data_IF_208640575769
#
_entry.id   IF_208640575769
#
_cell.length_a   1.000
_cell.length_b   1.000
_cell.length_c   1.000
_cell.angle_alpha   90.00
_cell.angle_beta   90.00
_cell.angle_gamma   90.00
#
_symmetry.space_group_name_H-M   'P 1'
#
loop_
_entity.id
_entity.type
_entity.pdbx_description
1 polymer ?
#
# COMPACT_ATOMS: atom_id res chain seq x y z
N UNK A 1 -7.09 3.70 -12.34
CA UNK A 1 -6.26 4.60 -11.54
C UNK A 1 -5.35 3.74 -11.10
N UNK A 2 -4.14 3.12 -10.95
CA UNK A 2 -3.61 1.87 -10.33
C UNK A 2 -3.64 1.75 -9.06
N UNK A 3 -3.35 1.03 -8.19
CA UNK A 3 -3.49 0.97 -7.02
C UNK A 3 -2.59 1.10 -5.84
N UNK A 4 -1.24 1.50 -6.82
CA UNK A 4 0.08 2.12 -6.18
C UNK A 4 -0.35 4.01 -6.01
N UNK A 5 -0.80 4.19 -7.18
CA UNK A 5 -1.62 5.67 -7.41
C UNK A 5 -2.50 6.34 -6.23
N UNK A 6 -3.46 5.11 -5.93
CA UNK A 6 -4.47 5.20 -4.60
C UNK A 6 -3.61 5.73 -3.47
N UNK A 7 -2.43 4.59 -3.14
CA UNK A 7 -1.77 4.41 -2.26
C UNK A 7 -0.51 5.73 -1.77
N UNK A 8 -0.15 5.99 -3.07
CA UNK A 8 0.54 7.34 -2.83
C UNK A 8 -0.11 8.82 -2.44
N UNK A 9 -1.38 8.48 -2.75
CA UNK A 9 -2.23 9.97 -2.15
C UNK A 9 -2.67 10.18 -0.52
N UNK A 10 -1.89 8.79 -0.45
CA UNK A 10 -2.74 8.58 1.59
C UNK A 10 -1.14 9.55 2.23
N UNK A 11 -1.31 10.57 3.34
CA UNK A 11 -0.61 11.42 3.53
C UNK A 11 0.81 10.95 4.28
N UNK A 12 0.41 9.82 4.72
CA UNK A 12 1.39 9.23 5.87
C UNK A 12 2.43 7.83 4.39
N UNK A 13 1.89 7.71 3.08
CA UNK A 13 3.29 7.39 2.45
C UNK A 13 4.02 8.18 1.63
N UNK A 14 4.84 7.71 2.22
CA UNK A 14 6.28 8.76 0.77
C UNK A 14 6.28 7.97 -0.52
N UNK A 15 5.89 7.23 -0.84
CA UNK A 15 5.70 6.32 -1.92
C UNK A 15 5.10 4.91 -1.96
N UNK A 16 4.32 4.45 -2.86
CA UNK A 16 4.04 2.80 -3.50
C UNK A 16 4.31 2.15 -4.83
N UNK A 17 5.39 1.06 -4.81
CA UNK A 17 4.94 0.40 -5.74
C UNK A 17 4.89 -0.57 -6.07
N UNK A 18 4.27 -1.77 -7.04
CA UNK A 18 4.67 -3.02 -6.91
C UNK A 18 5.64 -3.48 -7.59
N UNK A 19 6.20 -4.30 -6.66
CA UNK A 19 7.58 -5.73 -7.05
C UNK A 19 6.71 -7.01 -7.30
N UNK A 20 7.23 -6.67 -8.96
CA UNK A 20 6.34 -7.87 -9.56
C UNK A 20 7.64 -9.49 -9.32
N UNK A 21 8.68 -9.03 -9.26
CA UNK A 21 9.65 -10.33 -8.72
C UNK A 21 9.04 -11.22 -7.53
N UNK A 22 8.83 -10.39 -6.58
CA UNK A 22 8.30 -10.72 -5.15
C UNK A 22 6.79 -10.83 -5.05
N UNK A 23 5.69 -10.75 -6.44
CA UNK A 23 4.45 -10.47 -6.60
C UNK A 23 3.81 -9.28 -5.52
N UNK A 24 4.49 -8.45 -4.65
CA UNK A 24 4.06 -7.93 -3.87
C UNK A 24 3.73 -6.45 -3.53
N UNK A 25 3.32 -6.00 -3.20
CA UNK A 25 3.63 -4.17 -2.87
C UNK A 25 4.05 -3.58 -1.64
N UNK A 26 5.22 -2.87 -2.34
CA UNK A 26 5.96 -1.90 -1.29
C UNK A 26 5.04 -0.71 -1.22
N UNK A 27 5.02 -0.02 0.21
CA UNK A 27 4.77 1.18 0.90
C UNK A 27 6.21 1.47 1.61
N UNK A 28 6.52 2.80 0.98
CA UNK A 28 7.28 3.22 2.16
C UNK A 28 6.71 4.66 2.70
N UNK A 29 6.61 4.66 4.11
CA UNK A 29 5.99 5.36 4.82
C UNK A 29 6.83 6.77 6.24
N UNK A 30 5.72 7.53 6.66
CA UNK A 30 6.11 7.96 7.26
C UNK A 30 5.42 8.09 8.60
N UNK A 31 6.02 7.37 9.65
CA UNK A 31 5.47 7.94 11.14
C UNK A 31 4.69 6.85 11.55
N UNK A 32 3.67 6.36 12.29
CA UNK A 32 3.22 5.06 12.67
C UNK A 32 2.64 3.99 12.18
N UNK A 33 3.24 2.85 12.01
CA UNK A 33 3.18 1.59 10.99
C UNK A 33 1.70 1.06 11.36
N UNK A 34 1.17 1.54 12.17
CA UNK A 34 -0.10 0.76 12.42
C UNK A 34 -1.26 1.69 12.04
N UNK A 35 -0.91 3.00 12.09
CA UNK A 35 -1.78 3.71 11.00
C UNK A 35 -1.96 3.57 9.48
N UNK A 36 -0.50 3.43 9.34
CA UNK A 36 -0.31 3.11 7.63
C UNK A 36 -0.85 1.77 7.33
N UNK A 37 -0.73 1.31 8.08
CA UNK A 37 -1.53 -0.46 7.84
C UNK A 37 -2.72 -0.21 7.61
N UNK A 38 -3.83 0.59 8.70
CA UNK A 38 -4.93 0.67 8.22
C UNK A 38 -5.27 1.79 7.09
N UNK A 39 -4.77 2.22 6.72
CA UNK A 39 -4.99 3.44 5.50
C UNK A 39 -4.43 2.28 4.24
N UNK A 40 -3.64 2.18 4.54
CA UNK A 40 -3.42 1.03 2.95
C UNK A 40 -4.54 0.15 3.10
N UNK A 41 -4.59 -0.67 3.84
CA UNK A 41 -5.69 -1.93 4.12
C UNK A 41 -7.26 -1.47 3.45
N UNK A 42 -7.73 -0.07 3.79
CA UNK A 42 -8.66 0.57 3.56
C UNK A 42 -8.66 0.77 2.24
N UNK A 43 -7.36 1.52 1.69
CA UNK A 43 -7.56 1.91 -0.03
C UNK A 43 -7.74 0.55 -0.76
N UNK A 44 -6.96 -0.58 -0.16
CA UNK A 44 -6.74 -1.89 -1.17
C UNK A 44 -8.25 -2.06 -0.97
N UNK A 45 -9.23 -2.61 0.46
CA UNK A 45 -10.57 -2.75 0.11
C UNK A 45 -11.63 -1.73 -0.85
N UNK A 46 -10.77 -0.35 -0.60
CA UNK A 46 -12.00 0.39 -1.43
C UNK A 46 -11.96 -0.27 -3.06
N UNK A 47 -10.63 -0.53 -3.63
CA UNK A 47 -10.52 -0.60 -4.93
C UNK A 47 -11.28 -2.15 -5.41
N UNK A 48 -11.86 -2.98 -3.92
CA UNK A 48 -11.82 -4.15 -4.52
C UNK A 48 -10.56 -5.19 -4.93
N UNK A 49 -9.56 -4.78 -4.37
CA UNK A 49 -8.07 -5.52 -4.56
C UNK A 49 -7.45 -6.61 -3.47
N UNK A 50 -8.43 -6.83 -2.26
CA UNK A 50 -8.27 -7.75 -1.28
C UNK A 50 -7.29 -8.69 -1.44
N UNK A 51 -8.27 -9.68 -2.68
CA UNK A 51 -8.03 -10.85 -2.92
C UNK A 51 -6.36 -10.85 -3.82
N UNK A 52 -6.26 -9.64 -4.67
CA UNK A 52 -5.24 -9.39 -5.58
C UNK A 52 -3.99 -8.71 -5.20
N UNK A 53 -3.97 -8.48 -4.12
CA UNK A 53 -2.86 -8.38 -3.28
C UNK A 53 -2.32 -9.08 -2.22
N UNK A 54 -1.32 -10.23 -2.87
CA UNK A 54 -1.16 -11.65 -2.14
C UNK A 54 -0.11 -11.27 -0.80
N UNK A 55 0.87 -10.02 -0.98
CA UNK A 55 1.24 -9.65 0.00
C UNK A 55 1.64 -8.21 0.22
N UNK A 56 1.95 -7.54 1.54
CA UNK A 56 2.28 -5.78 1.32
C UNK A 56 3.46 -6.02 2.08
N UNK A 57 4.09 -4.99 1.96
CA UNK A 57 5.71 -5.41 2.55
C UNK A 57 5.96 -3.60 3.37
N UNK A 58 5.95 -2.77 4.68
CA UNK A 58 6.10 -1.71 4.89
C UNK A 58 7.17 -1.08 4.83
N UNK A 59 7.67 -0.27 4.62
CA UNK A 59 9.36 -0.02 4.88
C UNK A 59 9.27 1.58 5.86
N UNK A 60 9.58 2.24 6.28
CA UNK A 60 9.93 3.00 7.29
C UNK A 60 11.97 3.98 6.89
#
# INVERSE_FOLDING_TARGET
>A
MRIQDRIKSLSTVEDAYWDSHHNRLIVYYLGSLDEVKILVTNAIAKAGLLQSVNKITFIN
#
